data_IF_738885612686
#
_entry.id   IF_738885612686
#
_cell.length_a   1.000
_cell.length_b   1.000
_cell.length_c   1.000
_cell.angle_alpha   90.00
_cell.angle_beta   90.00
_cell.angle_gamma   90.00
#
_symmetry.space_group_name_H-M   'P 1'
#
loop_
_entity.id
_entity.type
_entity.pdbx_description
1 polymer ?
#
# COMPACT_ATOMS: atom_id res chain seq x y z
N UNK A 1 14.66 -38.89 40.83
CA UNK A 1 13.18 -38.27 41.70
C UNK A 1 12.27 -37.80 40.45
N UNK A 2 11.26 -37.93 40.47
CA UNK A 2 10.35 -38.33 39.16
C UNK A 2 10.36 -36.62 38.79
N UNK A 3 10.01 -36.38 37.46
CA UNK A 3 9.47 -35.71 36.83
C UNK A 3 7.89 -35.84 35.70
N UNK A 4 7.27 -37.17 36.14
CA UNK A 4 6.78 -37.71 35.14
C UNK A 4 5.19 -37.24 35.63
N UNK A 5 4.65 -36.10 36.08
CA UNK A 5 2.98 -36.06 36.82
C UNK A 5 2.22 -35.11 36.38
N UNK A 6 2.91 -33.98 35.52
CA UNK A 6 1.92 -32.82 35.10
C UNK A 6 1.48 -33.00 33.95
N UNK A 7 1.19 -34.20 33.46
CA UNK A 7 0.47 -34.65 32.09
C UNK A 7 -0.95 -34.81 32.53
N UNK A 8 -1.24 -35.04 33.72
CA UNK A 8 -2.64 -35.77 33.47
C UNK A 8 -3.75 -34.48 33.64
N UNK A 9 -3.57 -33.46 34.13
CA UNK A 9 -4.80 -32.08 34.75
C UNK A 9 -4.92 -31.36 33.99
N UNK A 10 -4.36 -31.17 32.54
CA UNK A 10 -4.56 -30.06 31.83
C UNK A 10 -5.99 -29.48 31.51
N UNK A 11 -6.78 -28.63 32.14
CA UNK A 11 -8.58 -28.73 31.98
C UNK A 11 -8.50 -28.43 30.22
N UNK A 12 -8.93 -28.45 29.61
CA UNK A 12 -9.55 -27.97 28.27
C UNK A 12 -9.46 -26.73 28.42
N UNK A 13 -10.62 -26.24 28.99
CA UNK A 13 -9.69 -25.09 28.96
C UNK A 13 -8.77 -24.10 29.26
N UNK A 14 -7.42 -24.79 30.08
CA UNK A 14 -6.10 -24.16 29.63
C UNK A 14 -5.41 -24.74 27.88
N UNK A 15 -6.11 -26.06 27.65
CA UNK A 15 -5.61 -26.47 26.18
C UNK A 15 -5.71 -25.45 24.89
N UNK A 16 -7.15 -24.57 25.26
CA UNK A 16 -7.94 -23.82 24.46
C UNK A 16 -6.98 -22.24 24.34
N UNK A 17 -7.02 -22.18 25.62
CA UNK A 17 -6.38 -20.79 26.39
C UNK A 17 -4.69 -20.56 25.41
N UNK A 18 -4.27 -22.44 25.43
CA UNK A 18 -2.63 -21.83 24.80
C UNK A 18 -2.76 -22.23 23.25
N UNK A 19 -4.15 -23.06 22.58
CA UNK A 19 -3.65 -23.31 21.20
C UNK A 19 -4.08 -21.47 20.99
N UNK A 20 -5.03 -20.39 21.62
CA UNK A 20 -5.59 -19.56 20.97
C UNK A 20 -4.22 -18.44 21.38
N UNK A 21 -3.90 -18.68 22.38
CA UNK A 21 -2.70 -17.95 23.03
C UNK A 21 -1.21 -17.89 21.24
N UNK A 22 -1.33 -19.22 21.27
CA UNK A 22 -0.15 -19.65 19.90
C UNK A 22 -0.75 -19.01 18.42
N UNK A 23 -1.70 -18.99 18.45
CA UNK A 23 -2.28 -18.72 16.89
C UNK A 23 -2.05 -17.01 16.87
N UNK A 24 -2.41 -16.29 17.94
CA UNK A 24 -2.35 -14.74 18.29
C UNK A 24 -0.88 -14.63 17.74
N UNK A 25 0.19 -15.41 18.84
CA UNK A 25 1.24 -15.36 18.46
C UNK A 25 2.17 -15.25 16.78
N UNK A 26 1.58 -16.40 16.18
CA UNK A 26 1.58 -16.54 14.65
C UNK A 26 1.28 -15.29 14.13
N UNK A 27 -0.12 -15.40 14.39
CA UNK A 27 -0.72 -13.58 13.20
C UNK A 27 0.46 -12.37 13.54
N UNK A 28 0.90 -12.63 15.22
CA UNK A 28 1.74 -11.26 15.18
C UNK A 28 2.99 -11.36 14.80
N UNK A 29 3.55 -12.43 14.53
CA UNK A 29 4.67 -12.49 13.80
C UNK A 29 4.77 -12.56 12.15
N UNK A 30 3.83 -12.92 11.95
CA UNK A 30 3.51 -12.81 10.02
C UNK A 30 3.43 -11.35 9.90
N UNK A 31 2.38 -10.42 10.97
CA UNK A 31 2.23 -9.08 10.87
C UNK A 31 3.64 -8.36 11.47
N UNK A 32 4.89 -8.93 12.06
CA UNK A 32 5.84 -8.12 12.26
C UNK A 32 6.67 -8.32 11.24
N UNK A 33 6.45 -9.69 10.59
CA UNK A 33 7.45 -10.09 9.06
C UNK A 33 6.94 -9.48 8.25
N UNK A 34 5.42 -8.79 7.82
CA UNK A 34 5.01 -8.40 6.69
C UNK A 34 5.60 -6.59 6.68
N UNK A 35 5.90 -5.90 8.23
CA UNK A 35 6.14 -4.60 8.64
C UNK A 35 7.67 -4.76 8.25
N UNK A 36 8.26 -5.64 8.58
CA UNK A 36 9.95 -5.76 8.13
C UNK A 36 10.01 -5.87 6.66
N UNK A 37 9.54 -6.70 6.24
CA UNK A 37 9.57 -6.49 4.52
C UNK A 37 8.79 -5.12 4.22
N UNK A 38 7.89 -4.56 4.28
CA UNK A 38 7.39 -3.13 4.03
C UNK A 38 8.84 -2.09 4.34
N UNK A 39 8.95 -2.14 5.30
CA UNK A 39 10.22 -1.39 5.85
C UNK A 39 11.12 -1.44 4.72
N UNK A 40 11.81 -2.61 4.72
CA UNK A 40 13.02 -2.87 3.66
C UNK A 40 13.07 -2.82 2.13
N UNK A 41 11.82 -2.75 1.87
CA UNK A 41 11.19 -2.61 0.53
C UNK A 41 10.92 -0.68 0.57
N UNK A 42 10.47 -0.11 1.56
CA UNK A 42 10.71 1.41 1.53
C UNK A 42 11.73 1.77 1.83
N UNK A 43 12.46 1.01 2.38
CA UNK A 43 14.43 1.83 2.21
C UNK A 43 15.01 1.41 1.16
N UNK A 44 14.76 0.32 0.33
CA UNK A 44 15.31 0.39 -0.72
C UNK A 44 14.90 1.49 -1.92
N UNK A 45 13.29 1.50 -2.04
CA UNK A 45 12.77 2.18 -3.16
C UNK A 45 13.49 3.56 -2.82
N UNK A 46 13.19 4.50 -1.20
CA UNK A 46 13.81 5.21 -0.43
C UNK A 46 15.23 6.02 -1.17
N UNK A 47 16.40 4.77 -0.61
CA UNK A 47 17.87 4.82 -1.27
C UNK A 47 17.72 4.94 -3.00
N UNK A 48 16.90 4.04 -3.88
CA UNK A 48 16.45 4.15 -5.15
C UNK A 48 16.53 5.14 -5.55
N UNK A 49 15.73 6.08 -5.23
CA UNK A 49 14.73 7.26 -5.74
C UNK A 49 15.81 8.42 -5.29
N UNK A 50 16.34 8.31 -4.35
CA UNK A 50 17.38 9.31 -4.08
C UNK A 50 18.32 9.74 -5.06
N UNK A 51 18.85 8.71 -6.10
CA UNK A 51 19.40 8.96 -7.00
C UNK A 51 18.97 9.82 -8.10
N UNK A 52 17.53 8.91 -8.19
CA UNK A 52 16.79 9.50 -9.49
C UNK A 52 16.22 11.34 -9.40
N UNK A 53 16.10 11.70 -7.68
CA UNK A 53 15.85 12.91 -7.25
C UNK A 53 16.99 14.07 -7.46
N UNK A 54 18.24 13.50 -7.17
CA UNK A 54 19.26 13.96 -7.12
C UNK A 54 19.90 14.08 -8.68
N UNK A 55 20.01 13.22 -9.86
CA UNK A 55 20.13 13.44 -11.42
C UNK A 55 18.95 14.26 -11.82
N UNK A 56 18.00 14.37 -11.32
CA UNK A 56 16.84 15.63 -11.92
C UNK A 56 16.69 16.83 -11.65
N UNK A 57 17.23 17.32 -10.15
CA UNK A 57 17.96 17.98 -9.60
C UNK A 57 19.06 19.26 -10.90
N UNK A 58 20.10 17.97 -10.84
CA UNK A 58 21.23 18.20 -11.41
C UNK A 58 20.80 18.74 -12.96
N UNK A 59 20.26 17.65 -13.47
CA UNK A 59 19.52 17.93 -15.06
C UNK A 59 18.88 19.02 -15.16
N UNK A 60 18.00 19.36 -14.24
CA UNK A 60 17.31 21.15 -14.40
C UNK A 60 18.12 22.09 -14.25
N UNK A 61 19.51 22.18 -13.34
CA UNK A 61 20.37 22.77 -13.36
C UNK A 61 21.37 23.15 -14.20
N UNK A 62 21.07 21.73 -14.97
CA UNK A 62 22.20 21.68 -16.37
C UNK A 62 21.56 22.16 -18.10
N UNK A 63 20.33 21.72 -17.81
CA UNK A 63 19.64 22.39 -18.66
C UNK A 63 19.92 23.64 -19.16
N UNK A 64 19.72 25.08 -18.42
CA UNK A 64 20.34 26.04 -19.09
C UNK A 64 21.63 26.59 -19.50
N UNK A 65 22.54 25.66 -18.45
CA UNK A 65 23.61 25.72 -19.19
C UNK A 65 24.56 25.50 -20.33
N UNK A 66 23.27 23.94 -20.72
CA UNK A 66 23.66 23.46 -21.77
C UNK A 66 22.84 24.38 -22.79
N UNK A 67 21.80 24.78 -22.52
CA UNK A 67 21.02 25.66 -23.58
C UNK A 67 22.00 26.75 -23.87
N UNK A 68 22.18 27.90 -23.31
CA UNK A 68 23.40 28.78 -23.36
C UNK A 68 24.45 28.13 -24.53
N UNK A 69 25.51 27.11 -23.74
CA UNK A 69 26.25 26.74 -24.37
C UNK A 69 25.79 26.02 -25.95
N UNK A 70 24.78 25.36 -26.35
CA UNK A 70 23.88 25.26 -27.45
C UNK A 70 23.83 26.47 -28.38
N UNK A 71 23.30 27.28 -27.73
CA UNK A 71 23.45 29.16 -28.30
C UNK A 71 24.44 29.71 -28.86
N UNK A 72 25.02 29.30 -28.11
CA UNK A 72 26.41 30.04 -28.28
C UNK A 72 27.66 29.20 -29.48
N UNK A 73 27.42 27.98 -29.40
CA UNK A 73 27.89 27.28 -30.50
C UNK A 73 27.04 27.20 -32.02
N UNK A 74 26.01 27.24 -31.97
CA UNK A 74 25.17 27.89 -33.33
C UNK A 74 25.66 29.22 -33.71
N UNK A 75 25.48 29.82 -32.80
CA UNK A 75 26.13 31.50 -33.22
C UNK A 75 27.58 31.60 -33.51
N UNK A 76 28.50 30.68 -33.15
CA UNK A 76 29.65 30.79 -33.77
C UNK A 76 29.93 30.17 -35.23
N UNK A 77 28.63 29.77 -36.01
CA UNK A 77 27.90 29.30 -37.10
C UNK A 77 27.88 30.60 -37.98
N UNK A 78 28.09 32.18 -37.48
CA UNK A 78 27.82 33.17 -38.29
C UNK A 78 26.05 33.73 -37.84
N UNK A 79 25.38 32.62 -37.28
CA UNK A 79 24.13 32.88 -36.82
C UNK A 79 23.91 34.08 -36.08
N UNK A 80 22.79 35.38 -36.08
CA UNK A 80 22.74 35.78 -34.93
C UNK A 80 22.40 35.14 -33.56
N UNK A 81 22.91 35.99 -32.45
CA UNK A 81 22.40 35.34 -31.27
C UNK A 81 21.13 34.88 -30.67
N UNK A 82 20.25 36.20 -31.22
CA UNK A 82 18.59 35.94 -31.04
C UNK A 82 18.18 34.58 -31.96
N UNK A 83 18.53 34.73 -33.08
CA UNK A 83 18.02 33.40 -33.98
C UNK A 83 18.51 32.14 -33.33
N UNK A 84 20.05 31.92 -32.79
CA UNK A 84 20.52 30.80 -32.50
C UNK A 84 19.76 30.45 -30.78
N UNK A 85 19.34 31.49 -29.80
CA UNK A 85 18.36 30.73 -28.79
C UNK A 85 16.91 30.34 -29.42
N UNK A 86 16.41 31.16 -30.44
CA UNK A 86 15.43 30.49 -30.71
C UNK A 86 15.25 29.02 -31.28
N UNK A 87 15.94 28.92 -31.87
CA UNK A 87 16.53 27.74 -32.48
C UNK A 87 16.46 26.55 -31.32
N UNK A 88 17.16 26.91 -30.49
CA UNK A 88 17.84 26.15 -29.42
C UNK A 88 16.44 25.84 -28.37
N UNK A 89 15.26 26.86 -27.89
CA UNK A 89 14.22 27.16 -27.36
C UNK A 89 13.02 26.00 -28.13
N UNK A 90 13.23 26.59 -29.63
CA UNK A 90 12.40 25.24 -30.26
C UNK A 90 12.46 24.26 -30.50
N UNK A 91 13.64 24.02 -30.47
CA UNK A 91 13.87 22.20 -30.21
C UNK A 91 13.72 21.66 -28.71
N UNK A 92 13.87 22.36 -27.98
CA UNK A 92 13.25 22.01 -26.40
C UNK A 92 11.82 22.15 -26.72
N UNK A 93 10.82 23.14 -27.37
CA UNK A 93 9.91 23.00 -27.33
C UNK A 93 9.25 21.68 -28.38
N UNK A 94 9.55 21.55 -29.41
CA UNK A 94 9.78 20.27 -30.23
C UNK A 94 9.82 18.62 -29.01
N UNK A 95 10.82 18.95 -28.52
CA UNK A 95 11.14 17.83 -27.13
C UNK A 95 9.96 17.06 -26.21
N UNK A 96 9.67 18.86 -25.81
CA UNK A 96 8.45 18.55 -24.81
C UNK A 96 6.98 18.25 -25.49
N UNK A 97 6.96 18.69 -26.58
CA UNK A 97 5.70 17.84 -27.44
C UNK A 97 5.71 16.66 -27.73
N UNK A 98 6.54 15.95 -28.07
CA UNK A 98 6.89 14.44 -28.28
C UNK A 98 6.22 14.05 -27.01
N UNK A 99 7.26 14.40 -25.79
CA UNK A 99 7.49 13.91 -24.61
C UNK A 99 5.92 13.87 -23.90
N UNK A 100 5.06 14.74 -23.95
CA UNK A 100 4.22 14.87 -24.07
C UNK A 100 2.85 14.43 -24.29
N UNK A 101 3.05 13.96 -25.73
CA UNK A 101 2.26 13.20 -26.81
C UNK A 101 2.93 11.42 -26.36
N UNK A 102 4.29 11.27 -26.20
CA UNK A 102 4.40 10.01 -25.12
C UNK A 102 4.15 9.66 -23.82
N UNK A 103 3.83 10.44 -23.10
CA UNK A 103 3.14 10.44 -21.60
C UNK A 103 1.63 10.50 -22.08
N UNK A 104 0.63 10.91 -22.55
CA UNK A 104 -0.51 10.73 -22.91
C UNK A 104 -0.60 9.12 -23.76
N UNK A 105 0.13 8.86 -24.63
CA UNK A 105 0.07 7.74 -25.48
C UNK A 105 0.30 6.95 -24.24
N UNK A 106 0.92 6.75 -23.34
CA UNK A 106 0.86 5.51 -22.02
C UNK A 106 0.04 5.79 -20.94
N UNK A 107 -0.27 6.93 -20.57
CA UNK A 107 -1.66 6.91 -19.10
C UNK A 107 -3.02 6.56 -20.13
N UNK A 108 -3.42 6.43 -21.63
CA UNK A 108 -4.45 6.57 -22.07
C UNK A 108 -4.49 4.89 -22.39
N UNK A 109 -3.18 4.19 -21.91
CA UNK A 109 -3.03 2.52 -22.13
C UNK A 109 -2.95 2.11 -20.25
N UNK A 110 -2.88 2.90 -19.61
CA UNK A 110 -3.16 2.39 -18.47
C UNK A 110 -4.71 2.41 -17.93
N UNK A 111 -5.58 0.98 -18.35
CA UNK A 111 -7.16 0.69 -17.68
C UNK A 111 -7.17 1.33 -16.28
N UNK A 112 -8.40 1.89 -15.70
CA UNK A 112 -9.18 1.80 -14.29
C UNK A 112 -9.10 0.40 -13.68
N UNK A 113 -8.14 0.06 -12.66
CA UNK A 113 -8.32 -0.90 -12.02
C UNK A 113 -9.81 -1.96 -11.44
N UNK A 114 -10.73 -1.45 -12.80
CA UNK A 114 -12.14 -2.29 -12.62
C UNK A 114 -12.49 -3.41 -11.86
N UNK A 115 -11.52 -4.64 -11.50
CA UNK A 115 -11.47 -6.03 -10.78
C UNK A 115 -11.27 -5.17 -8.89
N UNK A 116 -10.30 -4.23 -8.90
CA UNK A 116 -10.16 -3.80 -7.80
C UNK A 116 -11.16 -2.86 -6.64
N UNK A 117 -11.64 -1.88 -7.83
CA UNK A 117 -12.82 -1.16 -7.77
C UNK A 117 -14.10 -1.87 -7.45
N UNK A 118 -14.38 -3.10 -8.29
CA UNK A 118 -15.22 -3.89 -7.85
C UNK A 118 -15.65 -4.45 -6.43
N UNK A 119 -14.20 -4.92 -6.32
CA UNK A 119 -14.28 -6.10 -5.05
C UNK A 119 -14.32 -4.61 -4.24
N UNK A 120 -13.44 -3.84 -4.42
CA UNK A 120 -14.00 -3.22 -2.78
C UNK A 120 -15.26 -2.40 -2.33
N UNK A 121 -16.09 -2.13 -3.68
CA UNK A 121 -17.76 -1.77 -3.54
C UNK A 121 -18.31 -2.91 -3.09
N UNK A 122 -17.84 -4.11 -3.27
CA UNK A 122 -18.71 -5.40 -2.77
C UNK A 122 -18.15 -5.37 -1.28
N UNK A 123 -17.21 -5.87 -0.77
CA UNK A 123 -16.96 -5.79 0.42
C UNK A 123 -17.47 -4.20 1.02
N UNK A 124 -17.78 -3.36 0.98
CA UNK A 124 -17.96 -2.08 1.75
C UNK A 124 -19.82 -2.00 1.33
N UNK A 125 -20.49 -2.61 0.54
CA UNK A 125 -21.49 -3.51 0.37
C UNK A 125 -22.14 -4.34 1.63
N UNK A 126 -21.39 -5.09 1.39
CA UNK A 126 -21.56 -6.13 2.76
C UNK A 126 -21.60 -5.87 4.46
N UNK A 127 -20.29 -4.94 4.00
CA UNK A 127 -20.31 -4.08 5.42
C UNK A 127 -21.32 -3.60 5.95
N UNK A 128 -22.13 -2.83 4.87
CA UNK A 128 -23.16 -1.96 5.19
C UNK A 128 -24.45 -2.79 5.16
N UNK A 129 -24.64 -3.51 4.64
CA UNK A 129 -25.67 -4.68 4.89
C UNK A 129 -25.62 -5.27 6.42
N UNK A 130 -24.19 -5.54 6.67
CA UNK A 130 -24.23 -6.15 8.13
C UNK A 130 -23.94 -4.80 9.23
N UNK A 131 -25.35 -4.42 9.27
CA UNK A 131 -26.28 -3.47 10.64
C UNK A 131 -26.03 -4.45 11.86
N UNK A 132 -25.24 -4.08 12.85
CA UNK A 132 -25.89 -4.61 14.13
C UNK A 132 -27.09 -5.15 14.29
N UNK A 133 -27.53 -6.33 14.12
CA UNK A 133 -28.52 -6.53 14.54
C UNK A 133 -28.62 -6.48 16.42
N UNK A 134 -29.93 -5.46 16.80
CA UNK A 134 -30.00 -5.16 18.08
C UNK A 134 -30.50 -6.72 18.52
N UNK A 135 -29.63 -7.18 19.46
CA UNK A 135 -29.73 -8.52 19.99
C UNK A 135 -31.46 -8.65 20.72
N UNK A 136 -32.25 -9.88 19.80
CA UNK A 136 -33.85 -9.76 20.08
C UNK A 136 -33.25 -9.88 21.63
N UNK A 137 -33.87 -9.09 22.63
CA UNK A 137 -34.36 -9.40 24.11
C UNK A 137 -33.97 -10.50 24.30
N UNK A 138 -33.89 -11.23 25.47
CA UNK A 138 -33.71 -12.23 26.30
C UNK A 138 -35.29 -12.90 25.97
N UNK A 139 -35.58 -13.68 25.15
CA UNK A 139 -36.88 -14.52 25.42
C UNK A 139 -36.85 -15.18 26.91
N UNK A 140 -37.51 -14.42 27.63
CA UNK A 140 -37.94 -14.47 28.72
C UNK A 140 -38.23 -16.32 28.67
N UNK A 141 -37.76 -17.27 29.00
CA UNK A 141 -37.85 -18.80 29.37
C UNK A 141 -38.62 -19.10 30.51
N UNK A 142 -39.88 -19.19 30.73
CA UNK A 142 -40.00 -19.00 31.94
C UNK A 142 -39.39 -19.96 32.50
N UNK A 143 -38.88 -20.01 33.81
CA UNK A 143 -37.97 -20.42 34.94
C UNK A 143 -39.20 -21.84 35.09
N UNK A 144 -38.88 -23.39 34.32
CA UNK A 144 -39.57 -24.68 35.00
C UNK A 144 -39.21 -24.70 36.40
N UNK A 145 -40.10 -23.55 37.25
CA UNK A 145 -39.96 -23.89 38.75
C UNK A 145 -41.14 -24.54 39.42
N UNK A 146 -41.14 -25.76 38.97
CA UNK A 146 -42.10 -26.71 39.32
C UNK A 146 -42.04 -28.39 39.30
N UNK A 147 -41.06 -28.92 39.41
CA UNK A 147 -40.95 -30.47 40.23
C UNK A 147 -40.73 -30.58 41.35
N UNK A 148 -41.82 -30.45 42.37
CA UNK A 148 -41.96 -30.86 43.51
C UNK A 148 -41.49 -32.29 44.01
N UNK A 149 -40.47 -31.96 45.28
CA UNK A 149 -40.37 -33.29 46.18
C UNK A 149 -42.07 -33.90 46.25
N UNK A 150 -42.40 -34.85 45.73
CA UNK A 150 -42.85 -35.89 46.37
C UNK A 150 -42.34 -36.59 47.17
N UNK A 151 -42.84 -37.20 48.51
CA UNK A 151 -42.48 -37.94 49.82
C UNK A 151 -43.14 -39.16 49.70
N UNK A 152 -42.48 -40.01 49.48
CA UNK A 152 -42.97 -41.33 49.99
C UNK A 152 -41.42 -41.54 50.49
#
# INVERSE_FOLDING_TARGET
>A
MSTADDGADRSLGQLVASATAEMSALVHDEIALAKAEIRKDAKRAGIGSAAFIVAGVLGMFALPVLSFAAAYGIHNLGLGLAWSFLIVGGAFLVIAAVLVLIALAKLKKIKKPEKTISSAKETAAVLQKARPHPRAEPVDHPVLESVTRSSV
#
